data_IF_070680161895
#
_entry.id   IF_070680161895
#
_cell.length_a   1.000
_cell.length_b   1.000
_cell.length_c   1.000
_cell.angle_alpha   90.00
_cell.angle_beta   90.00
_cell.angle_gamma   90.00
#
_symmetry.space_group_name_H-M   'P 1'
#
loop_
_entity.id
_entity.type
_entity.pdbx_description
1 polymer ?
#
# COMPACT_ATOMS: atom_id res chain seq x y z
N UNK A 1 13.97 -36.69 12.28
CA UNK A 1 13.10 -37.17 11.11
C UNK A 1 12.31 -36.65 11.17
N UNK A 2 11.73 -35.29 11.38
CA UNK A 2 11.06 -34.20 11.16
C UNK A 2 11.33 -33.34 10.13
N UNK A 3 12.16 -33.15 9.37
CA UNK A 3 13.24 -32.21 8.89
C UNK A 3 13.00 -32.59 7.66
N UNK A 4 11.93 -33.37 6.61
CA UNK A 4 11.42 -33.48 5.65
C UNK A 4 10.00 -33.60 5.50
N UNK A 5 9.25 -33.20 5.88
CA UNK A 5 7.77 -33.30 6.09
C UNK A 5 7.27 -31.91 5.02
N UNK A 6 8.52 -30.99 5.66
CA UNK A 6 7.96 -29.63 5.46
C UNK A 6 9.23 -28.69 4.62
N UNK A 7 9.10 -27.81 3.13
CA UNK A 7 10.06 -27.57 3.00
C UNK A 7 9.70 -25.97 2.49
N UNK A 8 10.47 -25.23 2.76
CA UNK A 8 11.04 -23.58 2.74
C UNK A 8 12.23 -23.74 1.66
N UNK A 9 11.70 -23.05 0.43
CA UNK A 9 12.62 -22.77 -0.71
C UNK A 9 12.20 -21.02 -1.42
N UNK A 10 13.01 -20.85 -2.36
CA UNK A 10 12.90 -19.77 -2.80
C UNK A 10 12.08 -19.85 -3.98
N UNK A 11 11.59 -19.17 -4.68
CA UNK A 11 10.55 -18.96 -5.77
C UNK A 11 11.53 -19.13 -7.23
N UNK A 12 12.70 -19.05 -7.31
CA UNK A 12 13.70 -18.55 -8.40
C UNK A 12 15.13 -18.30 -8.18
N UNK A 13 16.13 -18.94 -8.51
CA UNK A 13 17.35 -19.22 -8.36
C UNK A 13 17.97 -17.52 -7.63
N UNK A 14 17.29 -16.37 -8.07
CA UNK A 14 17.66 -15.39 -7.62
C UNK A 14 17.37 -15.10 -5.92
N UNK A 15 16.38 -15.44 -5.72
CA UNK A 15 15.22 -15.78 -4.43
C UNK A 15 14.31 -14.52 -4.82
N UNK A 16 13.55 -14.21 -4.03
CA UNK A 16 12.17 -13.49 -3.91
C UNK A 16 12.00 -12.58 -2.51
N UNK A 17 11.89 -11.50 -2.44
CA UNK A 17 12.06 -10.41 -0.99
C UNK A 17 10.66 -10.93 -0.33
N UNK A 18 9.51 -11.40 -1.06
CA UNK A 18 8.14 -11.20 -0.68
C UNK A 18 7.29 -12.71 -0.46
N UNK A 19 8.37 -13.18 -1.60
CA UNK A 19 7.67 -14.34 -1.86
C UNK A 19 8.36 -15.66 -1.68
N UNK A 20 8.00 -16.89 -0.57
CA UNK A 20 8.68 -17.88 -0.61
C UNK A 20 7.75 -19.14 -0.89
N UNK A 21 8.28 -19.75 -1.22
CA UNK A 21 7.86 -21.37 -1.67
C UNK A 21 7.63 -22.38 -0.38
N UNK A 22 6.95 -22.83 -0.15
CA UNK A 22 6.51 -23.60 1.14
C UNK A 22 6.00 -25.10 0.01
N UNK A 23 6.66 -26.28 0.58
CA UNK A 23 6.25 -27.65 0.26
C UNK A 23 5.59 -28.04 1.35
N UNK A 24 4.55 -28.80 1.65
CA UNK A 24 4.00 -29.41 2.86
C UNK A 24 4.24 -31.20 1.88
N UNK A 25 5.30 -32.16 2.21
CA UNK A 25 5.71 -33.23 1.62
C UNK A 25 4.70 -34.36 2.21
N UNK A 26 4.19 -33.54 3.52
CA UNK A 26 3.19 -34.91 4.69
C UNK A 26 1.81 -35.32 4.02
N UNK A 27 1.36 -36.65 4.85
CA UNK A 27 0.19 -36.58 4.24
C UNK A 27 -1.14 -35.96 5.43
N UNK A 28 -0.50 -34.75 6.01
CA UNK A 28 -1.52 -33.91 7.12
C UNK A 28 -1.76 -32.44 6.39
N UNK A 29 -2.49 -31.61 6.37
CA UNK A 29 -2.55 -30.05 6.09
C UNK A 29 -1.41 -29.71 7.40
N UNK A 30 -0.96 -28.51 6.74
CA UNK A 30 0.25 -27.51 8.06
C UNK A 30 -0.27 -26.40 7.97
N UNK A 31 -0.53 -26.25 9.17
CA UNK A 31 -1.22 -24.52 9.26
C UNK A 31 0.34 -23.98 9.96
N UNK A 32 1.07 -23.20 9.02
CA UNK A 32 1.83 -21.98 9.62
C UNK A 32 1.46 -20.86 9.89
N UNK A 33 1.41 -20.53 11.11
CA UNK A 33 0.78 -19.12 11.64
C UNK A 33 1.70 -17.83 11.46
N UNK A 34 0.64 -17.07 11.60
CA UNK A 34 1.35 -15.68 11.34
C UNK A 34 2.05 -15.33 12.83
N UNK A 35 3.26 -15.12 12.16
CA UNK A 35 4.15 -14.38 13.49
C UNK A 35 5.65 -15.05 13.55
N UNK A 36 5.19 -16.57 12.74
CA UNK A 36 6.46 -17.34 12.53
C UNK A 36 7.17 -17.26 11.80
N UNK A 37 8.48 -18.12 12.41
CA UNK A 37 9.88 -17.56 10.95
C UNK A 37 10.30 -19.35 10.41
N UNK A 38 9.75 -18.89 8.75
CA UNK A 38 9.91 -19.86 8.15
C UNK A 38 11.41 -19.62 7.92
N UNK A 39 12.43 -20.50 7.80
CA UNK A 39 13.41 -20.88 7.88
C UNK A 39 14.23 -22.40 7.37
N UNK A 40 15.10 -21.93 6.17
CA UNK A 40 15.52 -22.99 4.83
C UNK A 40 15.78 -21.98 2.96
N UNK A 41 14.70 -21.30 3.06
CA UNK A 41 15.04 -20.21 1.97
C UNK A 41 16.73 -19.13 2.09
N UNK A 42 16.80 -18.64 1.08
CA UNK A 42 17.95 -18.14 1.35
C UNK A 42 18.34 -17.27 2.14
N UNK A 43 17.30 -16.38 2.72
CA UNK A 43 17.28 -15.49 3.74
C UNK A 43 15.58 -15.80 4.67
N UNK A 44 15.48 -15.84 5.40
CA UNK A 44 14.47 -16.18 6.60
C UNK A 44 13.52 -15.24 6.63
N UNK A 45 12.00 -15.77 6.70
CA UNK A 45 10.81 -14.87 6.06
C UNK A 45 10.15 -15.04 7.60
N UNK A 46 9.46 -14.00 8.27
CA UNK A 46 8.51 -13.56 9.41
C UNK A 46 7.10 -14.24 8.28
N UNK A 47 6.32 -14.85 8.59
CA UNK A 47 5.13 -15.15 8.32
C UNK A 47 3.75 -14.00 8.95
N UNK A 48 3.79 -13.28 8.14
CA UNK A 48 2.35 -12.44 7.87
C UNK A 48 1.53 -12.91 8.28
N UNK A 49 0.50 -13.72 8.15
CA UNK A 49 -0.76 -14.20 8.08
C UNK A 49 -0.50 -15.75 7.84
N UNK A 50 -1.50 -16.60 8.77
CA UNK A 50 -1.75 -17.78 9.26
C UNK A 50 -2.25 -18.37 7.71
N UNK A 51 -1.49 -19.41 7.38
CA UNK A 51 -1.97 -20.03 6.24
C UNK A 51 -1.91 -21.71 6.55
N UNK A 52 -2.78 -22.38 5.93
CA UNK A 52 -2.77 -23.47 5.95
C UNK A 52 -2.25 -24.00 4.53
N UNK A 53 -1.16 -24.57 4.59
CA UNK A 53 -0.70 -25.55 3.28
C UNK A 53 -1.15 -27.05 3.29
N UNK A 54 -2.08 -27.28 2.23
CA UNK A 54 -2.63 -28.64 2.48
C UNK A 54 -1.59 -29.74 2.16
N UNK A 55 -2.41 -31.17 2.06
CA UNK A 55 -1.41 -32.43 2.13
C UNK A 55 -0.57 -32.84 0.89
N UNK A 56 0.99 -32.69 0.39
CA UNK A 56 1.31 -32.70 -0.37
C UNK A 56 0.98 -31.64 -1.51
N UNK A 57 1.07 -30.20 -0.94
CA UNK A 57 0.52 -29.05 -1.77
C UNK A 57 2.30 -28.04 -1.60
N UNK A 58 2.10 -27.75 -3.07
CA UNK A 58 3.54 -26.65 -3.05
C UNK A 58 3.08 -25.34 -3.28
N UNK A 59 2.63 -24.17 -2.35
CA UNK A 59 2.24 -23.09 -2.52
C UNK A 59 3.30 -22.21 -2.05
N UNK A 60 3.19 -20.77 -2.86
CA UNK A 60 3.39 -19.27 -2.65
C UNK A 60 2.85 -19.17 -1.54
N UNK A 61 3.93 -18.08 -0.36
CA UNK A 61 3.34 -17.40 0.16
C UNK A 61 3.86 -16.12 0.24
N UNK A 62 3.26 -14.76 -0.64
CA UNK A 62 3.84 -13.40 -0.38
C UNK A 62 2.46 -12.45 0.46
N UNK A 63 2.98 -11.50 -0.58
CA UNK A 63 2.34 -10.14 -0.21
C UNK A 63 1.15 -9.98 -1.19
N UNK A 64 -0.33 -10.12 -0.80
CA UNK A 64 -1.18 -10.34 -2.07
C UNK A 64 -1.82 -9.09 -2.59
N UNK A 65 -1.87 -8.22 -1.35
CA UNK A 65 -2.42 -6.51 -1.66
C UNK A 65 -1.49 -5.72 -0.87
N UNK A 66 -1.22 -4.54 -1.73
CA UNK A 66 -0.60 -3.35 -1.80
C UNK A 66 -1.33 -2.10 -2.04
N UNK A 67 -2.29 -1.22 -1.26
CA UNK A 67 -2.69 -0.27 -1.56
C UNK A 67 -2.02 1.08 -1.20
N UNK A 68 -2.51 2.01 -1.73
CA UNK A 68 -2.02 3.58 -1.56
C UNK A 68 -3.22 4.32 -1.33
N UNK A 69 -2.87 5.62 -0.62
CA UNK A 69 -4.15 6.64 -0.26
C UNK A 69 -3.16 7.64 0.36
N UNK A 70 -4.23 8.94 0.17
CA UNK A 70 -3.84 10.13 0.08
C UNK A 70 -3.44 10.52 1.69
N UNK A 71 -2.54 11.31 1.76
CA UNK A 71 -2.39 11.88 3.31
C UNK A 71 -3.44 13.63 3.08
N UNK A 72 -3.67 13.99 4.85
CA UNK A 72 -4.30 15.07 4.71
C UNK A 72 -3.66 16.54 5.28
N UNK A 73 -4.02 17.36 5.18
CA UNK A 73 -3.65 18.72 5.91
C UNK A 73 -3.95 18.67 7.86
N UNK A 74 -5.25 18.13 7.52
CA UNK A 74 -5.57 18.18 9.01
C UNK A 74 -4.95 16.87 9.95
N UNK A 75 -4.25 17.26 10.63
CA UNK A 75 -3.57 16.17 11.78
C UNK A 75 -3.89 15.65 13.23
N UNK A 76 -3.97 14.65 13.92
CA UNK A 76 -4.08 14.89 14.73
C UNK A 76 -2.55 14.16 15.72
N UNK A 77 -1.82 14.56 16.50
CA UNK A 77 -0.75 14.28 17.27
C UNK A 77 -1.40 13.28 18.06
N UNK A 78 -1.33 11.89 18.24
CA UNK A 78 -1.34 11.33 19.53
C UNK A 78 -0.43 10.50 20.92
N UNK A 79 0.87 10.36 19.71
CA UNK A 79 1.86 10.41 20.10
C UNK A 79 2.02 8.33 19.50
N UNK A 80 3.11 8.13 20.16
CA UNK A 80 2.92 6.21 19.96
C UNK A 80 4.02 5.94 19.20
N UNK A 81 4.60 4.22 19.56
CA UNK A 81 4.98 3.48 18.35
C UNK A 81 4.40 2.51 18.22
N UNK A 82 4.05 1.91 16.80
CA UNK A 82 3.12 0.74 16.96
C UNK A 82 4.44 -0.73 17.06
N UNK A 83 3.60 -1.84 17.66
CA UNK A 83 4.26 -3.07 18.02
C UNK A 83 3.62 -4.17 17.11
N UNK A 84 4.37 -5.19 16.23
CA UNK A 84 6.03 -4.94 16.13
C UNK A 84 5.71 -3.49 15.60
N UNK A 85 7.18 -3.13 15.76
CA UNK A 85 7.87 -1.52 15.17
C UNK A 85 7.96 -2.16 13.58
N UNK A 86 8.09 -0.65 13.21
CA UNK A 86 8.00 -0.35 11.93
C UNK A 86 9.01 -0.89 11.08
N UNK A 87 9.18 -1.32 10.31
CA UNK A 87 10.35 -2.58 8.98
C UNK A 87 10.13 -1.60 7.72
N UNK A 88 10.82 -0.78 7.45
CA UNK A 88 11.31 -0.76 6.03
C UNK A 88 12.66 -1.09 5.45
N UNK A 89 13.74 -1.26 6.14
CA UNK A 89 14.82 -2.20 6.21
C UNK A 89 14.82 -3.48 6.36
N UNK A 90 14.99 -4.54 6.07
CA UNK A 90 14.46 -5.92 5.70
C UNK A 90 13.48 -6.13 4.77
N UNK A 91 12.88 -5.28 3.88
CA UNK A 91 11.34 -5.67 3.31
C UNK A 91 12.35 -5.42 1.96
N UNK A 92 12.95 -5.98 1.66
CA UNK A 92 13.78 -5.59 0.41
C UNK A 92 13.88 -4.66 -0.25
N UNK A 93 12.96 -3.42 0.28
CA UNK A 93 12.95 -1.89 -0.17
C UNK A 93 14.15 -1.09 0.10
N UNK A 94 15.20 -1.63 0.19
CA UNK A 94 16.70 -0.70 0.89
C UNK A 94 16.72 -0.21 -0.18
N UNK A 95 17.22 -0.51 -1.52
CA UNK A 95 17.53 1.01 -2.40
C UNK A 95 16.18 2.22 -2.83
N UNK A 96 14.91 1.77 -2.56
CA UNK A 96 13.84 2.59 -2.67
C UNK A 96 14.11 3.70 -1.07
N UNK A 97 13.82 3.02 -0.44
CA UNK A 97 14.47 3.60 1.16
C UNK A 97 15.41 4.94 1.18
N UNK A 98 16.93 3.88 0.95
CA UNK A 98 18.19 4.94 0.36
C UNK A 98 17.52 6.47 -0.13
N UNK A 99 16.84 6.35 -1.17
CA UNK A 99 16.37 7.20 -2.25
C UNK A 99 15.33 8.31 -1.47
N UNK A 100 14.65 7.73 -0.86
CA UNK A 100 13.61 8.58 -0.24
C UNK A 100 13.78 9.26 0.98
N UNK A 101 15.09 8.61 1.76
CA UNK A 101 15.47 9.36 2.88
C UNK A 101 16.28 10.68 2.67
N UNK A 102 16.94 10.51 0.74
CA UNK A 102 17.35 11.71 0.45
C UNK A 102 16.71 12.28 -0.02
N UNK A 103 15.86 12.12 -0.47
CA UNK A 103 14.54 13.02 -0.91
C UNK A 103 13.84 13.77 0.28
N UNK A 104 13.61 12.94 1.32
CA UNK A 104 13.12 13.32 2.59
C UNK A 104 13.83 14.85 3.24
N UNK A 105 15.07 14.76 3.22
CA UNK A 105 16.41 15.88 3.72
C UNK A 105 15.18 16.79 3.03
N UNK A 106 15.08 17.10 1.60
CA UNK A 106 15.05 18.32 1.33
C UNK A 106 13.13 19.19 1.62
N UNK A 107 12.64 17.97 2.24
CA UNK A 107 11.16 18.38 2.95
C UNK A 107 11.60 18.65 4.69
N UNK A 108 12.69 18.33 5.35
CA UNK A 108 12.59 18.69 6.61
C UNK A 108 12.25 20.32 7.10
N UNK A 109 12.34 20.95 6.18
CA UNK A 109 11.91 22.40 6.33
C UNK A 109 10.50 22.79 6.64
N UNK A 110 9.78 21.40 6.48
CA UNK A 110 8.34 21.98 6.57
C UNK A 110 7.76 21.22 7.87
N UNK A 111 8.48 20.22 8.56
CA UNK A 111 8.38 19.06 9.74
C UNK A 111 8.07 19.88 10.86
N UNK A 112 7.71 19.25 11.74
CA UNK A 112 7.31 20.12 13.08
C UNK A 112 8.06 19.02 13.85
N UNK A 113 9.42 19.24 14.23
CA UNK A 113 10.78 18.70 15.20
C UNK A 113 10.09 18.77 16.87
N UNK A 114 9.26 19.44 17.02
CA UNK A 114 8.57 19.36 18.45
C UNK A 114 7.20 18.37 18.50
N UNK A 115 6.97 17.85 17.34
CA UNK A 115 5.51 17.46 17.29
C UNK A 115 6.30 15.80 18.00
N UNK A 116 4.74 15.15 18.40
CA UNK A 116 5.50 13.96 18.62
C UNK A 116 5.32 12.78 17.85
N UNK A 117 6.66 11.93 17.34
CA UNK A 117 6.36 10.70 16.35
C UNK A 117 5.09 10.19 16.36
N UNK A 118 4.00 10.12 15.88
CA UNK A 118 2.82 9.38 15.65
C UNK A 118 2.69 8.20 14.34
N UNK A 119 2.17 6.84 14.48
CA UNK A 119 2.09 6.30 13.24
C UNK A 119 1.06 6.70 12.27
N UNK A 120 1.72 6.34 11.38
CA UNK A 120 1.20 7.28 9.93
C UNK A 120 -0.26 6.80 9.79
N UNK A 121 -0.91 5.84 9.81
CA UNK A 121 -2.38 6.19 9.26
C UNK A 121 -3.04 6.19 11.00
N UNK A 122 -2.33 6.62 11.69
CA UNK A 122 -3.54 7.68 12.91
C UNK A 122 -2.94 8.75 12.85
N UNK A 123 -1.97 9.56 12.04
CA UNK A 123 -1.91 10.86 12.06
C UNK A 123 -2.83 12.05 11.49
N UNK A 124 -3.39 11.34 10.56
CA UNK A 124 -4.26 12.17 9.69
C UNK A 124 -5.92 11.89 9.94
N UNK A 125 -6.13 12.98 10.11
CA UNK A 125 -7.68 12.95 10.49
C UNK A 125 -8.74 13.52 9.76
N UNK A 126 -8.48 13.74 8.66
CA UNK A 126 -9.32 14.33 7.29
C UNK A 126 -10.24 13.58 6.83
N UNK A 127 -11.03 14.44 6.20
CA UNK A 127 -12.55 13.41 6.07
C UNK A 127 -12.40 12.06 5.04
N UNK A 128 -11.37 11.69 4.38
CA UNK A 128 -11.07 10.54 4.15
C UNK A 128 -10.85 9.69 5.40
N UNK A 129 -10.06 10.09 6.62
CA UNK A 129 -9.74 9.71 7.79
C UNK A 129 -10.81 9.48 8.55
N UNK A 130 -12.00 10.55 8.16
CA UNK A 130 -13.02 9.85 9.34
C UNK A 130 -13.90 8.95 8.89
N UNK A 131 -13.87 8.84 7.74
CA UNK A 131 -14.63 7.35 7.00
C UNK A 131 -14.04 6.11 6.75
N UNK A 132 -12.68 5.88 7.12
CA UNK A 132 -12.08 4.61 7.21
C UNK A 132 -12.20 3.63 8.28
N UNK A 133 -12.26 2.57 8.45
CA UNK A 133 -12.11 1.36 9.28
C UNK A 133 -10.81 1.46 9.60
N UNK A 134 -10.43 2.33 10.46
CA UNK A 134 -8.73 1.99 11.08
C UNK A 134 -8.77 0.83 11.72
N UNK A 135 -9.15 0.15 12.42
CA UNK A 135 -9.21 -1.15 12.83
C UNK A 135 -9.22 -2.19 12.32
N UNK A 136 -10.19 -2.46 11.31
CA UNK A 136 -10.48 -3.04 10.17
C UNK A 136 -9.00 -3.25 9.38
N UNK A 137 -8.49 -2.05 8.70
CA UNK A 137 -7.64 -2.09 8.24
C UNK A 137 -6.06 -2.52 9.02
N UNK A 138 -6.09 -2.00 10.41
CA UNK A 138 -4.94 -2.26 11.10
C UNK A 138 -4.78 -4.08 10.74
N UNK A 139 -5.88 -4.81 10.99
CA UNK A 139 -6.69 -6.47 11.27
C UNK A 139 -5.77 -7.46 10.05
N UNK A 140 -6.18 -6.41 8.69
CA UNK A 140 -5.78 -6.47 7.56
C UNK A 140 -4.21 -6.60 7.24
N UNK A 141 -3.31 -5.51 8.06
CA UNK A 141 -1.77 -5.21 7.90
C UNK A 141 -1.03 -6.44 8.97
N UNK A 142 -1.89 -6.77 10.08
CA UNK A 142 -1.49 -7.48 10.98
C UNK A 142 -1.62 -9.35 10.51
N UNK A 143 -2.45 -9.21 9.74
CA UNK A 143 -3.07 -10.64 9.39
C UNK A 143 -2.08 -10.49 7.66
N UNK A 144 -1.24 -9.97 7.64
CA UNK A 144 -0.48 -10.19 6.44
C UNK A 144 -1.45 -9.52 4.84
N UNK A 145 -2.09 -9.82 5.03
CA UNK A 145 -3.61 -9.35 3.62
C UNK A 145 -3.40 -8.24 3.28
N UNK A 146 -2.76 -7.05 3.64
CA UNK A 146 -2.73 -5.70 2.93
C UNK A 146 -1.54 -5.26 3.80
N UNK A 147 -0.44 -4.56 2.14
CA UNK A 147 0.43 -3.46 3.11
C UNK A 147 -0.26 -2.45 2.89
N UNK A 148 -0.20 -1.55 3.77
CA UNK A 148 -0.85 0.15 3.14
C UNK A 148 0.05 0.83 3.20
N UNK A 149 -0.07 1.66 2.13
CA UNK A 149 0.85 3.35 1.97
C UNK A 149 -0.11 4.19 1.86
N UNK A 150 0.97 5.33 2.08
CA UNK A 150 0.19 6.73 2.37
C UNK A 150 1.10 7.55 1.57
N UNK A 151 0.61 8.47 0.50
CA UNK A 151 1.17 9.02 -0.09
C UNK A 151 1.19 10.52 0.32
N UNK A 152 2.70 11.51 0.95
CA UNK A 152 2.78 11.99 2.07
C UNK A 152 3.13 13.01 1.35
N UNK A 153 2.55 14.61 1.49
CA UNK A 153 3.57 15.80 1.15
C UNK A 153 4.62 16.06 1.92
N UNK A 154 4.92 15.71 3.04
CA UNK A 154 5.63 16.32 3.96
C UNK A 154 6.93 14.71 3.72
N UNK A 155 6.74 13.70 3.35
CA UNK A 155 7.26 12.40 4.22
C UNK A 155 7.33 11.46 2.27
N UNK A 156 6.54 12.10 1.01
CA UNK A 156 6.85 11.34 -0.15
C UNK A 156 5.67 9.75 0.17
N UNK A 157 6.10 8.87 0.54
CA UNK A 157 5.96 8.20 0.63
C UNK A 157 5.84 7.57 2.44
N UNK A 158 4.53 6.41 3.21
CA UNK A 158 4.39 6.56 4.29
C UNK A 158 4.38 4.89 4.51
N UNK A 159 4.49 4.19 5.36
CA UNK A 159 4.20 2.76 5.58
C UNK A 159 2.86 3.33 6.63
N UNK A 160 2.12 2.86 6.88
CA UNK A 160 0.76 2.70 7.60
C UNK A 160 1.07 2.83 8.95
N UNK A 161 2.31 2.33 9.58
CA UNK A 161 2.71 2.06 10.78
C UNK A 161 3.85 2.83 11.20
N UNK A 162 4.74 3.71 10.10
CA UNK A 162 5.74 4.56 9.97
C UNK A 162 5.39 5.36 11.16
N UNK A 163 6.71 5.61 12.08
CA UNK A 163 6.25 7.15 12.57
C UNK A 163 6.33 8.33 11.78
N UNK A 164 4.95 8.86 12.03
CA UNK A 164 5.56 10.49 11.28
C UNK A 164 5.07 11.40 12.03
N UNK A 165 6.07 12.50 12.09
CA UNK A 165 5.29 14.05 12.79
C UNK A 165 4.36 15.12 11.95
N UNK A 166 3.84 16.09 13.08
CA UNK A 166 3.27 16.74 11.91
C UNK A 166 4.30 17.86 11.54
N UNK A 167 3.20 18.37 10.41
CA UNK A 167 3.96 18.79 8.59
C UNK A 167 2.79 20.07 8.69
N UNK A 168 3.42 20.86 7.57
CA UNK A 168 2.96 21.64 7.03
C UNK A 168 3.22 21.79 5.58
N UNK A 169 2.68 20.73 4.94
CA UNK A 169 2.62 20.96 3.42
C UNK A 169 1.52 20.23 2.63
N UNK A 170 1.51 20.64 1.11
CA UNK A 170 0.15 20.14 0.27
C UNK A 170 0.99 19.44 -0.84
N UNK A 171 0.65 18.29 -1.39
CA UNK A 171 1.07 17.88 -2.53
C UNK A 171 0.62 18.60 -3.64
N UNK A 172 0.96 19.81 -3.81
CA UNK A 172 0.43 20.56 -4.77
C UNK A 172 1.49 21.84 -5.40
N UNK A 173 1.76 22.30 -6.38
CA UNK A 173 2.72 23.73 -6.76
C UNK A 173 4.17 23.17 -6.67
N UNK A 174 4.62 23.71 -5.60
CA UNK A 174 5.92 23.87 -5.61
C UNK A 174 6.32 22.54 -5.00
N UNK A 175 5.49 21.98 -3.59
CA UNK A 175 5.77 20.64 -3.18
C UNK A 175 5.56 19.67 -4.19
N UNK A 176 4.81 19.50 -5.08
CA UNK A 176 4.56 18.37 -5.95
C UNK A 176 5.50 18.35 -7.00
N UNK A 177 5.99 19.84 -7.82
CA UNK A 177 6.77 19.60 -8.42
C UNK A 177 8.50 18.71 -8.11
N UNK A 178 8.99 19.65 -6.30
CA UNK A 178 9.92 18.72 -5.63
C UNK A 178 10.05 17.20 -5.84
N UNK A 179 8.85 16.29 -5.47
CA UNK A 179 8.31 15.29 -5.32
C UNK A 179 8.72 14.44 -6.74
N UNK A 180 8.06 15.37 -7.96
CA UNK A 180 8.55 14.94 -9.38
C UNK A 180 10.06 14.80 -9.59
N UNK A 181 10.48 15.54 -9.24
CA UNK A 181 11.97 15.74 -9.35
C UNK A 181 12.80 14.59 -8.47
N UNK A 182 12.28 14.34 -7.24
CA UNK A 182 12.70 13.46 -6.39
C UNK A 182 12.73 12.47 -6.83
N UNK A 183 11.69 12.09 -7.74
CA UNK A 183 11.17 10.82 -8.50
C UNK A 183 10.62 9.73 -8.02
N UNK A 184 9.63 10.36 -6.64
CA UNK A 184 8.61 10.07 -5.89
C UNK A 184 7.76 8.66 -6.69
N UNK A 185 7.28 9.14 -8.12
CA UNK A 185 6.51 8.03 -8.96
C UNK A 185 8.12 6.25 -9.21
N UNK A 186 8.39 6.94 -9.19
CA UNK A 186 10.15 5.80 -9.58
C UNK A 186 9.94 5.06 -8.00
N UNK A 187 9.99 6.01 -6.86
CA UNK A 187 10.42 5.10 -5.44
C UNK A 187 8.92 4.18 -5.78
N UNK A 188 7.25 4.86 -5.83
CA UNK A 188 6.26 3.93 -5.77
C UNK A 188 6.54 2.98 -6.97
N UNK A 189 7.05 2.87 -7.93
CA UNK A 189 7.25 1.79 -8.85
C UNK A 189 8.21 0.92 -8.74
N UNK A 190 9.46 1.16 -7.44
CA UNK A 190 10.15 0.26 -6.92
C UNK A 190 9.80 -0.41 -5.87
N UNK A 191 8.52 0.50 -5.23
CA UNK A 191 8.16 -0.57 -4.23
C UNK A 191 7.60 -1.54 -4.97
N UNK A 192 6.24 -1.49 -5.76
CA UNK A 192 5.42 -2.44 -6.61
C UNK A 192 6.61 -3.81 -7.19
N UNK A 193 7.73 -3.16 -7.83
CA UNK A 193 8.33 -3.64 -8.41
C UNK A 193 8.96 -4.91 -7.46
N UNK A 194 9.69 -4.40 -6.39
CA UNK A 194 10.20 -5.56 -5.31
C UNK A 194 9.21 -6.16 -4.65
N UNK A 195 8.41 -5.69 -3.99
CA UNK A 195 7.32 -6.13 -3.41
C UNK A 195 6.45 -7.32 -4.03
N UNK A 196 6.27 -6.95 -5.33
CA UNK A 196 5.58 -8.04 -6.60
C UNK A 196 4.29 -7.99 -5.89
N UNK A 197 3.16 -7.35 -5.68
CA UNK A 197 1.81 -8.14 -4.85
C UNK A 197 1.04 -8.44 -6.48
N UNK A 198 0.35 -9.31 -6.11
CA UNK A 198 -0.90 -10.30 -6.47
C UNK A 198 -1.53 -8.44 -6.90
N UNK A 199 -2.21 -7.99 -6.62
CA UNK A 199 -3.14 -6.83 -6.44
C UNK A 199 -2.47 -5.43 -5.66
N UNK A 200 -2.75 -4.34 -6.75
CA UNK A 200 -2.43 -2.66 -6.43
C UNK A 200 -3.31 -2.09 -6.35
N UNK A 201 -3.69 -1.39 -5.51
CA UNK A 201 -5.06 -0.29 -5.58
C UNK A 201 -4.90 0.95 -4.80
N UNK A 202 -5.47 2.12 -5.46
CA UNK A 202 -4.86 3.85 -5.26
C UNK A 202 -6.33 4.14 -5.08
N UNK A 203 -6.79 4.79 -3.85
CA UNK A 203 -7.85 5.58 -3.68
C UNK A 203 -7.46 7.22 -3.80
N UNK A 204 -7.92 7.93 -4.86
CA UNK A 204 -7.13 9.30 -5.03
C UNK A 204 -8.67 9.85 -5.50
N UNK A 205 -8.97 11.27 -5.23
CA UNK A 205 -9.90 12.25 -5.74
C UNK A 205 -9.11 13.01 -7.21
N UNK A 206 -7.97 13.17 -7.02
CA UNK A 206 -7.17 13.96 -8.06
C UNK A 206 -7.05 13.53 -9.86
N UNK A 207 -6.64 14.05 -10.34
CA UNK A 207 -6.79 14.06 -11.55
C UNK A 207 -5.11 12.81 -12.06
N UNK A 208 -5.12 11.46 -12.89
CA UNK A 208 -3.97 11.01 -13.07
C UNK A 208 -2.46 11.97 -14.07
N UNK A 209 -3.23 12.95 -14.21
CA UNK A 209 -2.38 14.07 -15.40
C UNK A 209 -1.74 14.97 -14.23
N UNK A 210 -0.40 15.61 -14.96
CA UNK A 210 0.06 16.67 -13.96
C UNK A 210 -0.49 18.02 -14.56
N UNK A 211 -1.59 18.22 -15.25
CA UNK A 211 -2.04 19.17 -15.31
C UNK A 211 -2.94 19.87 -14.56
N UNK A 212 -2.83 20.97 -14.13
CA UNK A 212 -3.84 21.76 -13.15
C UNK A 212 -3.57 21.84 -11.97
N UNK A 213 -4.16 23.07 -11.29
CA UNK A 213 -3.78 23.01 -10.32
C UNK A 213 -3.69 22.55 -8.69
N UNK A 214 -4.93 21.27 -9.01
CA UNK A 214 -4.82 20.31 -7.67
C UNK A 214 -3.73 19.56 -7.78
N UNK A 215 -3.82 19.06 -6.52
CA UNK A 215 -3.19 17.77 -5.63
C UNK A 215 -3.06 16.57 -6.29
N UNK A 216 -1.85 16.45 -6.32
CA UNK A 216 -0.64 15.33 -7.51
C UNK A 216 -0.45 13.79 -6.77
N UNK A 217 -1.50 13.28 -5.72
CA UNK A 217 -1.26 12.37 -5.33
C UNK A 217 -1.65 10.55 -5.90
N UNK A 218 -2.72 10.86 -6.99
CA UNK A 218 -3.21 10.41 -7.98
C UNK A 218 -2.23 9.85 -9.38
N UNK A 219 -1.66 11.03 -9.52
CA UNK A 219 -0.27 11.17 -10.45
C UNK A 219 1.00 10.73 -10.33
N UNK A 220 0.96 10.82 -9.33
CA UNK A 220 2.31 9.83 -8.42
C UNK A 220 2.17 8.17 -8.49
N UNK A 221 1.13 8.33 -8.15
CA UNK A 221 0.55 6.75 -7.92
C UNK A 221 0.59 6.40 -9.35
N UNK A 222 -0.52 7.19 -10.37
CA UNK A 222 -0.98 6.41 -11.51
C UNK A 222 1.10 6.21 -12.42
N UNK A 223 1.54 7.29 -12.25
CA UNK A 223 3.03 6.89 -12.80
C UNK A 223 3.62 5.99 -12.33
N UNK A 224 4.03 6.02 -10.86
CA UNK A 224 4.55 4.50 -9.88
C UNK A 224 4.51 3.49 -10.49
N UNK A 225 3.03 3.31 -10.81
CA UNK A 225 2.64 1.62 -11.01
C UNK A 225 2.64 1.31 -12.76
N UNK A 226 2.57 2.35 -13.29
CA UNK A 226 2.56 2.40 -14.84
C UNK A 226 3.91 1.81 -15.35
N UNK A 227 5.10 2.49 -14.22
CA UNK A 227 6.47 2.38 -14.23
C UNK A 227 6.86 0.80 -13.82
N UNK A 228 6.20 0.44 -13.27
CA UNK A 228 6.15 -0.80 -12.60
C UNK A 228 5.73 -1.79 -13.56
N UNK A 229 4.39 -1.93 -14.08
CA UNK A 229 4.22 -2.49 -15.45
C UNK A 229 5.39 -2.45 -16.58
N UNK A 230 5.03 -1.51 -16.75
CA UNK A 230 6.38 -1.38 -18.29
C UNK A 230 7.51 -1.62 -17.89
N UNK A 231 8.50 -1.98 -16.64
CA UNK A 231 8.94 -2.72 -15.99
C UNK A 231 9.07 -4.49 -15.72
N UNK A 232 8.28 -5.01 -16.55
CA UNK A 232 7.75 -6.24 -16.02
C UNK A 232 6.90 -6.61 -15.07
N UNK A 233 6.52 -5.77 -13.98
CA UNK A 233 5.44 -6.36 -13.07
C UNK A 233 4.23 -6.52 -13.68
N UNK A 234 4.17 -7.92 -13.19
CA UNK A 234 2.43 -8.44 -13.46
C UNK A 234 1.27 -8.94 -12.64
N UNK A 235 1.01 -7.99 -12.03
CA UNK A 235 -0.31 -8.38 -11.32
C UNK A 235 -1.06 -8.55 -11.72
N UNK A 236 -1.96 -9.31 -11.07
CA UNK A 236 -3.51 -9.58 -11.00
C UNK A 236 -4.73 -8.62 -11.70
N UNK A 237 -4.26 -7.59 -10.41
CA UNK A 237 -4.92 -6.68 -10.36
C UNK A 237 -4.19 -4.98 -10.55
N UNK A 238 -4.20 -3.88 -10.98
CA UNK A 238 -3.73 -2.80 -10.55
C UNK A 238 -4.88 -1.82 -10.73
N UNK A 239 -4.81 -0.88 -10.09
CA UNK A 239 -5.61 0.50 -10.69
C UNK A 239 -6.20 1.38 -9.49
N UNK A 240 -6.80 2.11 -9.78
CA UNK A 240 -7.21 3.41 -8.91
C UNK A 240 -8.91 3.39 -8.54
N UNK A 241 -9.10 3.73 -7.72
CA UNK A 241 -10.25 4.46 -7.16
C UNK A 241 -10.45 5.76 -7.45
N UNK A 242 -11.29 6.36 -7.98
CA UNK A 242 -11.26 7.78 -8.48
C UNK A 242 -12.91 8.71 -8.25
N UNK A 243 -12.88 9.59 -8.12
CA UNK A 243 -13.91 10.84 -8.19
C UNK A 243 -13.98 11.11 -9.65
N UNK A 244 -15.36 10.15 -10.11
CA UNK A 244 -15.96 10.29 -11.48
C UNK A 244 -16.46 11.94 -11.65
N UNK A 245 -17.79 12.05 -10.74
CA UNK A 245 -18.55 13.43 -10.65
C UNK A 245 -18.71 13.61 -9.37
N UNK A 246 -19.19 14.70 -8.88
CA UNK A 246 -19.71 15.09 -7.66
C UNK A 246 -18.47 16.30 -7.12
N UNK A 247 -18.97 17.41 -6.40
CA UNK A 247 -18.71 18.51 -5.56
C UNK A 247 -18.31 18.49 -4.28
N UNK A 248 -17.09 19.01 -3.78
CA UNK A 248 -17.29 19.56 -2.42
C UNK A 248 -15.98 18.47 -1.93
N UNK A 249 -15.00 18.95 -1.57
CA UNK A 249 -13.50 18.82 -1.15
C UNK A 249 -13.78 17.24 0.22
N UNK A 250 -14.78 18.03 0.86
CA UNK A 250 -15.16 16.92 1.85
C UNK A 250 -15.90 15.88 1.60
N UNK A 251 -16.81 16.17 1.13
CA UNK A 251 -17.61 15.10 0.46
C UNK A 251 -17.22 14.37 -0.30
N UNK A 252 -15.99 14.62 -1.47
CA UNK A 252 -15.13 13.70 -2.28
C UNK A 252 -14.49 12.85 -1.70
N UNK A 253 -13.99 13.11 -0.30
CA UNK A 253 -13.09 12.89 0.34
C UNK A 253 -13.60 11.40 1.43
N UNK A 254 -14.72 11.82 1.70
CA UNK A 254 -15.86 11.41 2.66
C UNK A 254 -15.95 10.05 2.14
N UNK A 255 -16.51 10.10 0.61
CA UNK A 255 -16.65 9.39 -0.18
C UNK A 255 -15.52 8.43 -0.26
N UNK A 256 -14.61 8.58 -0.86
CA UNK A 256 -13.61 7.95 -1.45
C UNK A 256 -12.98 7.35 0.13
N UNK A 257 -13.35 7.69 1.54
CA UNK A 257 -13.16 6.92 2.63
C UNK A 257 -13.73 6.00 2.89
N UNK A 258 -15.00 6.10 2.85
CA UNK A 258 -16.16 4.78 2.64
C UNK A 258 -15.79 4.00 1.60
N UNK A 259 -15.63 4.41 0.12
CA UNK A 259 -15.42 3.47 -0.59
C UNK A 259 -14.11 2.67 -0.19
N UNK A 260 -13.31 3.02 0.10
CA UNK A 260 -11.79 2.09 0.81
C UNK A 260 -12.64 0.98 2.13
N UNK A 261 -13.16 1.77 3.21
CA UNK A 261 -13.95 0.97 4.08
C UNK A 261 -14.60 -0.35 3.47
N UNK A 262 -15.35 0.27 2.62
CA UNK A 262 -16.51 -1.05 1.65
C UNK A 262 -15.67 -2.29 1.39
N UNK A 263 -14.07 -1.89 0.14
CA UNK A 263 -13.38 -2.14 0.00
C UNK A 263 -12.26 -2.97 1.13
N UNK A 264 -11.91 -2.82 2.34
CA UNK A 264 -11.44 -3.84 3.27
C UNK A 264 -12.60 -4.44 3.77
N UNK A 265 -13.94 -4.06 3.82
CA UNK A 265 -14.90 -5.00 4.71
C UNK A 265 -15.14 -6.24 3.48
N UNK A 266 -14.97 -5.69 2.68
CA UNK A 266 -15.41 -6.75 1.50
C UNK A 266 -14.53 -8.23 1.12
N UNK A 267 -13.09 -7.66 1.52
CA UNK A 267 -11.97 -8.27 1.50
C UNK A 267 -10.49 -7.48 0.33
N UNK A 268 -9.92 -7.54 0.77
CA UNK A 268 -8.87 -6.48 -0.43
C UNK A 268 -8.88 -7.95 -1.64
N UNK A 269 -9.22 -8.76 -1.67
CA UNK A 269 -8.94 -9.81 -2.73
C UNK A 269 -9.97 -10.23 -3.09
N UNK A 270 -10.92 -9.21 -3.03
CA UNK A 270 -12.57 -9.71 -3.69
C UNK A 270 -12.53 -9.15 -4.41
N UNK A 271 -12.93 -9.05 -5.78
CA UNK A 271 -13.64 -8.09 -6.86
C UNK A 271 -14.37 -7.77 -7.03
N UNK A 272 -15.19 -7.96 -6.66
CA UNK A 272 -16.92 -7.34 -6.65
C UNK A 272 -16.89 -6.08 -6.39
N UNK A 273 -16.52 -5.29 -4.89
CA UNK A 273 -16.31 -3.63 -5.36
C UNK A 273 -15.48 -3.14 -6.10
N UNK A 274 -14.68 -4.12 -6.75
CA UNK A 274 -13.68 -3.33 -8.26
C UNK A 274 -14.53 -3.02 -8.95
N UNK A 275 -15.50 -4.56 -9.49
CA UNK A 275 -16.40 -4.68 -10.78
C UNK A 275 -17.55 -4.13 -10.56
N UNK A 276 -18.83 -3.54 -9.36
CA UNK A 276 -19.29 -2.28 -9.25
C UNK A 276 -18.93 -1.37 -9.27
N UNK A 277 -17.59 -1.16 -9.10
CA UNK A 277 -16.92 0.44 -9.36
C UNK A 277 -16.68 0.81 -10.46
N UNK A 278 -16.06 -0.51 -11.90
CA UNK A 278 -16.28 -0.38 -12.90
C UNK A 278 -17.30 -0.31 -13.47
N UNK A 279 -18.43 -0.81 -13.48
CA UNK A 279 -19.66 -1.00 -14.09
C UNK A 279 -20.72 -0.25 -14.02
N UNK A 280 -21.04 0.48 -12.32
CA UNK A 280 -22.13 1.18 -12.30
C UNK A 280 -21.84 2.15 -11.26
N UNK A 281 -20.41 2.11 -10.81
CA UNK A 281 -19.81 3.59 -10.31
C UNK A 281 -20.72 3.06 -8.51
N UNK A 282 -19.32 3.48 -7.56
CA UNK A 282 -19.58 3.64 -5.88
C UNK A 282 -20.35 4.60 -5.85
N UNK A 283 -22.02 5.10 -5.33
CA UNK A 283 -23.00 5.86 -4.98
C UNK A 283 -22.39 6.74 -3.50
N UNK A 284 -22.17 7.36 -3.39
CA UNK A 284 -22.61 7.84 -1.96
C UNK A 284 -22.33 9.58 -2.10
N UNK A 285 -23.95 9.63 -1.81
CA UNK A 285 -24.88 11.07 -2.03
C UNK A 285 -24.94 11.40 -3.19
N UNK A 286 -24.27 12.55 -3.77
CA UNK A 286 -24.04 13.41 -4.69
C UNK A 286 -22.62 13.27 -5.63
N UNK A 287 -21.70 12.01 -5.26
CA UNK A 287 -20.42 11.60 -5.36
C UNK A 287 -20.45 10.25 -6.29
N UNK A 288 -20.23 10.31 -7.01
CA UNK A 288 -19.39 8.72 -8.05
C UNK A 288 -18.14 8.28 -7.95
N UNK A 289 -17.81 7.37 -7.05
CA UNK A 289 -16.41 6.97 -6.86
C UNK A 289 -16.40 5.56 -8.00
N UNK A 290 -15.78 5.67 -9.32
CA UNK A 290 -15.19 5.07 -10.29
C UNK A 290 -13.95 4.26 -10.00
N UNK A 291 -13.61 3.01 -10.70
CA UNK A 291 -12.15 2.35 -10.54
C UNK A 291 -11.91 2.31 -12.37
N UNK A 292 -10.65 3.16 -12.09
CA UNK A 292 -9.73 3.38 -13.44
C UNK A 292 -8.94 1.51 -13.28
N UNK A 293 -8.84 1.02 -14.84
CA UNK A 293 -7.62 0.14 -14.44
C UNK A 293 -6.82 -0.28 -15.05
N UNK A 294 -5.82 -0.36 -14.64
CA UNK A 294 -4.31 -0.16 -15.52
C UNK A 294 -3.73 -1.24 -16.35
N UNK A 295 -4.54 -2.42 -16.37
CA UNK A 295 -4.05 -3.54 -17.02
C UNK A 295 -4.70 -3.82 -18.66
N UNK A 296 -6.42 -3.33 -17.98
CA UNK A 296 -6.65 -2.90 -20.10
C UNK A 296 -6.07 -1.54 -20.44
N UNK A 297 -5.75 -2.34 -21.85
CA UNK A 297 -4.95 -1.29 -22.51
C UNK A 297 -5.11 0.14 -22.92
N UNK A 298 -4.56 0.60 -23.15
CA UNK A 298 -5.03 2.36 -23.42
C UNK A 298 -5.82 2.18 -24.85
N UNK A 299 -6.86 2.67 -24.90
CA UNK A 299 -7.90 3.17 -25.93
C UNK A 299 -6.84 4.79 -26.46
#
# INVERSE_FOLDING_TARGET
MAQDLFEVGEISELGSVNEILVLNKSDFAVLILDGEILTGAKQNRVVNASVLVSLKEMKTLGLEVICFIPCCSSKSVGGGVERPPYVWPGSGLERAWVRLEVARRGMEHCIEGNSRPTPAMHLYNGSFYSAFDAGLARQLIYSGKLRLFIISAGYGVLDAFEPARNYDAEMKGRVARYWREAGLADIIGDICLVLSPQRVYGFFAGEPGWSGSGAKYRYFFTEGVKKALSSGFKPAQAGCFYRESGRGVTAILGALGRAFSRWLSSGPNCDMIVEAAKTNGLRDGGIIIRYQDFLAAGE
#
